data_IF_815969527722
#
_entry.id   IF_815969527722
#
_cell.length_a   1.000
_cell.length_b   1.000
_cell.length_c   1.000
_cell.angle_alpha   90.00
_cell.angle_beta   90.00
_cell.angle_gamma   90.00
#
_symmetry.space_group_name_H-M   'P 1'
#
loop_
_entity.id
_entity.type
_entity.pdbx_description
1 polymer ?
#
# COMPACT_ATOMS: atom_id res chain seq x y z
N UNK A 1 -22.99 -27.13 -19.28
CA UNK A 1 -23.10 -25.67 -18.73
C UNK A 1 -22.05 -24.58 -19.05
N UNK A 2 -21.29 -24.94 -20.09
CA UNK A 2 -19.81 -23.86 -20.68
C UNK A 2 -20.55 -22.62 -21.82
N UNK A 3 -21.81 -22.67 -22.16
CA UNK A 3 -22.05 -21.69 -23.06
C UNK A 3 -23.40 -21.27 -22.63
N UNK A 4 -23.97 -21.20 -21.60
CA UNK A 4 -25.37 -20.69 -21.10
C UNK A 4 -25.35 -19.23 -20.75
N UNK A 5 -24.14 -18.55 -20.39
CA UNK A 5 -24.06 -17.25 -20.46
C UNK A 5 -23.14 -16.56 -21.62
N UNK A 6 -22.25 -17.11 -22.20
CA UNK A 6 -21.95 -16.74 -23.31
C UNK A 6 -22.43 -15.56 -24.17
N UNK A 7 -22.98 -14.69 -24.53
CA UNK A 7 -23.82 -14.13 -25.05
C UNK A 7 -23.43 -12.31 -25.06
N UNK A 8 -24.99 -11.76 -26.20
CA UNK A 8 -24.53 -10.03 -25.90
C UNK A 8 -25.64 -9.71 -24.90
N UNK A 9 -25.19 -8.76 -23.88
CA UNK A 9 -26.03 -8.06 -23.06
C UNK A 9 -26.25 -6.95 -23.01
N UNK A 10 -27.47 -6.15 -22.89
CA UNK A 10 -27.76 -4.71 -22.91
C UNK A 10 -28.29 -4.55 -20.83
N UNK A 11 -26.98 -3.71 -20.83
CA UNK A 11 -27.25 -2.92 -19.17
C UNK A 11 -28.21 -1.82 -19.91
N UNK A 12 -28.96 -1.32 -18.67
CA UNK A 12 -30.17 -0.62 -18.99
C UNK A 12 -29.83 0.85 -18.27
N UNK A 13 -28.70 1.51 -17.43
CA UNK A 13 -28.60 2.34 -16.58
C UNK A 13 -28.84 3.42 -17.09
N UNK A 14 -29.90 3.87 -15.60
CA UNK A 14 -30.72 5.54 -16.10
C UNK A 14 -29.96 6.31 -17.12
N UNK A 15 -30.63 6.03 -18.76
CA UNK A 15 -29.50 7.08 -19.32
C UNK A 15 -29.46 6.37 -20.80
N UNK A 16 -28.33 5.93 -21.38
CA UNK A 16 -28.32 5.43 -22.72
C UNK A 16 -27.82 3.59 -22.13
N UNK A 17 -28.82 2.72 -22.79
CA UNK A 17 -28.21 1.37 -22.64
C UNK A 17 -26.99 0.93 -23.87
N UNK A 18 -26.18 -0.01 -22.98
CA UNK A 18 -24.67 0.28 -23.47
C UNK A 18 -24.88 -1.44 -23.14
N UNK A 19 -24.55 -1.83 -24.86
CA UNK A 19 -24.95 -3.39 -24.86
C UNK A 19 -23.22 -3.90 -24.93
N UNK A 20 -22.96 -5.00 -24.23
CA UNK A 20 -21.69 -5.75 -24.07
C UNK A 20 -21.95 -7.02 -24.14
N UNK A 21 -20.87 -7.66 -24.68
CA UNK A 21 -20.63 -9.50 -25.08
C UNK A 21 -19.76 -9.69 -23.62
N UNK A 22 -20.81 -10.83 -22.72
CA UNK A 22 -19.99 -11.81 -21.80
C UNK A 22 -19.43 -12.75 -21.98
N UNK A 23 -18.01 -13.05 -21.91
CA UNK A 23 -17.38 -14.33 -21.54
C UNK A 23 -16.94 -14.63 -20.74
N UNK A 24 -17.64 -15.66 -20.13
CA UNK A 24 -17.82 -16.69 -18.97
C UNK A 24 -16.54 -17.83 -19.46
N UNK A 25 -15.22 -17.83 -18.72
CA UNK A 25 -14.69 -18.80 -19.02
C UNK A 25 -14.03 -19.66 -17.27
N UNK A 26 -13.64 -20.62 -17.82
CA UNK A 26 -12.74 -21.59 -16.08
C UNK A 26 -11.53 -21.05 -15.90
N UNK A 27 -11.44 -20.44 -14.79
CA UNK A 27 -10.26 -19.71 -14.01
C UNK A 27 -9.36 -21.02 -13.76
N UNK A 28 -8.61 -20.55 -12.75
CA UNK A 28 -7.85 -21.60 -12.14
C UNK A 28 -8.75 -22.21 -10.94
N UNK A 29 -8.61 -23.36 -10.27
CA UNK A 29 -9.76 -23.89 -9.10
C UNK A 29 -10.99 -24.08 -9.63
N UNK A 30 -11.34 -24.39 -11.03
CA UNK A 30 -12.95 -24.75 -10.99
C UNK A 30 -13.61 -23.51 -10.93
N UNK A 31 -12.87 -22.48 -10.55
CA UNK A 31 -14.01 -21.37 -10.40
C UNK A 31 -14.43 -20.24 -12.09
N UNK A 32 -15.48 -20.34 -12.20
CA UNK A 32 -15.94 -19.59 -13.29
C UNK A 32 -15.74 -17.61 -13.42
N UNK A 33 -15.08 -17.36 -14.02
CA UNK A 33 -14.93 -15.81 -14.48
C UNK A 33 -15.01 -15.87 -15.41
N UNK A 34 -16.08 -14.15 -15.46
CA UNK A 34 -16.94 -13.73 -16.40
C UNK A 34 -16.24 -12.03 -16.83
N UNK A 35 -15.78 -11.70 -18.11
CA UNK A 35 -15.53 -10.79 -18.55
C UNK A 35 -16.74 -9.80 -19.86
N UNK A 36 -16.86 -8.93 -19.32
CA UNK A 36 -17.16 -8.22 -20.42
C UNK A 36 -17.11 -7.24 -21.22
N UNK A 37 -16.76 -7.91 -22.41
CA UNK A 37 -16.09 -7.09 -23.33
C UNK A 37 -16.91 -6.20 -24.51
N UNK A 38 -16.69 -5.36 -25.44
CA UNK A 38 -17.37 -4.52 -26.27
C UNK A 38 -16.34 -5.25 -27.77
N UNK A 39 -15.29 -5.81 -27.64
CA UNK A 39 -14.95 -6.09 -28.96
C UNK A 39 -15.43 -7.46 -29.57
N UNK A 40 -15.62 -7.22 -30.87
CA UNK A 40 -15.76 -8.24 -32.07
C UNK A 40 -14.84 -9.22 -32.23
N UNK A 41 -14.11 -10.02 -31.33
CA UNK A 41 -12.98 -10.73 -31.68
C UNK A 41 -13.15 -12.18 -30.82
N UNK A 42 -12.52 -12.94 -31.05
CA UNK A 42 -12.35 -14.24 -30.39
C UNK A 42 -12.18 -14.27 -29.06
N UNK A 43 -13.37 -15.56 -27.97
CA UNK A 43 -12.89 -15.38 -26.86
C UNK A 43 -11.94 -15.54 -26.20
N UNK A 44 -11.05 -16.63 -27.27
CA UNK A 44 -9.18 -16.80 -26.99
C UNK A 44 -8.68 -15.73 -27.29
N UNK A 45 -8.84 -14.85 -27.82
CA UNK A 45 -7.70 -13.09 -28.01
C UNK A 45 -7.93 -12.19 -27.14
N UNK A 46 -9.41 -12.32 -26.59
CA UNK A 46 -9.69 -11.61 -25.83
C UNK A 46 -8.88 -11.83 -24.35
N UNK A 47 -9.13 -13.26 -24.08
CA UNK A 47 -8.86 -13.90 -22.67
C UNK A 47 -6.76 -13.42 -22.76
N UNK A 48 -5.97 -14.03 -23.52
CA UNK A 48 -4.99 -13.55 -24.25
C UNK A 48 -4.21 -12.58 -23.89
N UNK A 49 -5.01 -10.88 -24.64
CA UNK A 49 -4.78 -10.12 -24.71
C UNK A 49 -5.17 -9.19 -23.11
N UNK A 50 -5.80 -10.04 -22.37
CA UNK A 50 -6.37 -9.38 -20.87
C UNK A 50 -5.06 -9.90 -20.52
N UNK A 51 -4.69 -11.11 -20.17
CA UNK A 51 -4.18 -11.54 -19.68
C UNK A 51 -2.50 -10.55 -20.11
N UNK A 52 -1.98 -10.60 -21.06
CA UNK A 52 -1.10 -10.04 -21.15
C UNK A 52 -0.48 -8.84 -20.77
N UNK A 53 -1.51 -7.74 -20.52
CA UNK A 53 -1.72 -6.55 -19.86
C UNK A 53 -1.99 -6.71 -18.68
N UNK A 54 -2.63 -7.57 -17.89
CA UNK A 54 -2.78 -7.45 -16.41
C UNK A 54 -1.72 -8.22 -15.97
N UNK A 55 -1.20 -9.39 -16.28
CA UNK A 55 -0.07 -9.69 -15.54
C UNK A 55 1.25 -9.50 -15.27
N UNK A 56 1.69 -8.38 -15.98
CA UNK A 56 2.84 -7.56 -15.98
C UNK A 56 2.21 -6.56 -14.78
N UNK A 57 1.04 -6.16 -14.66
CA UNK A 57 0.76 -5.26 -14.00
C UNK A 57 0.71 -5.60 -12.15
N UNK A 58 -0.02 -6.84 -12.03
CA UNK A 58 -0.38 -7.58 -10.84
C UNK A 58 1.17 -8.32 -10.83
N UNK A 59 2.38 -8.27 -11.55
CA UNK A 59 3.51 -8.92 -10.80
C UNK A 59 4.17 -7.80 -10.25
N UNK A 60 4.26 -6.22 -11.13
CA UNK A 60 4.82 -5.31 -10.63
C UNK A 60 4.28 -4.69 -9.32
N UNK A 61 2.82 -5.04 -9.12
CA UNK A 61 2.22 -4.75 -7.65
C UNK A 61 2.69 -5.65 -6.87
N UNK A 62 2.99 -7.36 -7.33
CA UNK A 62 3.69 -7.84 -6.36
C UNK A 62 4.85 -8.16 -6.00
N UNK A 63 5.82 -7.60 -7.02
CA UNK A 63 7.20 -7.31 -6.58
C UNK A 63 7.27 -6.08 -5.60
N UNK A 64 6.66 -5.19 -6.04
CA UNK A 64 7.05 -3.76 -5.32
C UNK A 64 6.53 -3.71 -3.90
N UNK A 65 5.38 -4.65 -3.53
CA UNK A 65 5.10 -5.03 -2.33
C UNK A 65 5.53 -5.97 -1.63
N UNK A 66 6.62 -7.12 -2.03
CA UNK A 66 7.67 -8.23 -2.17
C UNK A 66 8.54 -7.19 -1.32
N UNK A 67 9.06 -5.87 -1.72
CA UNK A 67 10.74 -5.41 -1.64
C UNK A 67 10.83 -4.81 -0.64
N UNK A 68 10.28 -4.83 1.00
CA UNK A 68 10.81 -4.79 2.12
C UNK A 68 9.96 -4.84 3.19
N UNK A 69 9.11 -3.90 3.33
CA UNK A 69 8.41 -3.33 4.37
C UNK A 69 7.37 -4.36 4.78
N UNK A 70 6.63 -4.92 4.03
CA UNK A 70 5.65 -6.10 4.24
C UNK A 70 5.74 -7.32 4.67
N UNK A 71 6.90 -7.61 3.98
CA UNK A 71 7.45 -8.85 4.37
C UNK A 71 7.54 -9.35 6.48
N UNK A 72 7.39 -7.90 6.40
CA UNK A 72 7.11 -7.62 8.25
C UNK A 72 5.86 -7.04 8.36
N UNK A 73 5.34 -8.14 10.01
CA UNK A 73 4.59 -7.71 10.35
C UNK A 73 3.58 -6.56 9.90
N UNK A 74 2.17 -6.35 9.99
CA UNK A 74 0.97 -5.43 10.10
C UNK A 74 1.73 -4.11 10.54
N UNK A 75 2.07 -4.47 11.70
CA UNK A 75 2.69 -3.38 13.24
C UNK A 75 3.62 -2.39 12.34
N UNK A 76 3.71 -1.08 11.98
CA UNK A 76 4.09 -0.03 12.01
C UNK A 76 5.74 0.10 12.27
N UNK A 77 5.95 -0.49 14.05
CA UNK A 77 6.88 -0.86 14.88
C UNK A 77 8.07 -1.61 14.23
N UNK A 78 7.50 -2.66 13.84
CA UNK A 78 8.40 -3.89 13.21
C UNK A 78 9.05 -3.57 12.89
N UNK A 79 7.98 -2.31 11.31
CA UNK A 79 9.32 -2.28 10.10
C UNK A 79 10.36 -1.57 10.20
N UNK A 80 10.14 -0.47 11.17
CA UNK A 80 11.07 0.84 11.57
C UNK A 80 12.05 -0.24 12.34
N UNK A 81 11.85 -0.91 12.94
CA UNK A 81 12.70 -1.99 13.90
C UNK A 81 13.67 -2.54 12.93
N UNK A 82 13.29 -3.14 11.82
CA UNK A 82 14.26 -4.00 10.78
C UNK A 82 14.66 -2.50 9.77
N UNK A 83 13.93 -1.46 9.82
CA UNK A 83 14.65 -0.58 9.22
C UNK A 83 16.30 0.08 10.13
N UNK A 84 15.96 0.02 10.88
CA UNK A 84 16.87 0.22 12.25
C UNK A 84 18.02 -0.76 12.22
N UNK A 85 17.78 -2.16 12.29
CA UNK A 85 18.72 -2.68 12.46
C UNK A 85 19.70 -2.81 10.79
N UNK A 86 18.75 -2.49 10.05
CA UNK A 86 19.57 -2.45 8.16
C UNK A 86 20.71 -0.79 8.31
N UNK A 87 20.21 0.11 9.50
CA UNK A 87 21.00 0.94 9.20
C UNK A 87 22.02 1.07 9.86
N UNK A 88 21.69 0.68 11.42
CA UNK A 88 23.30 0.21 12.60
C UNK A 88 23.99 -0.86 11.34
N UNK A 89 23.33 -1.73 10.84
CA UNK A 89 24.43 -2.76 9.93
C UNK A 89 25.20 -2.29 8.84
N UNK A 90 24.89 -1.13 8.31
CA UNK A 90 25.14 -0.65 7.24
C UNK A 90 26.30 0.53 8.16
N UNK A 91 26.15 0.79 9.35
CA UNK A 91 26.82 1.93 9.85
C UNK A 91 27.84 1.38 10.32
N UNK A 92 27.82 0.27 11.05
CA UNK A 92 28.84 -0.86 11.37
C UNK A 92 30.18 -1.24 10.10
N UNK A 93 29.38 -1.37 8.98
CA UNK A 93 30.13 -1.61 7.64
C UNK A 93 30.91 -0.54 6.99
N UNK A 94 30.41 0.54 7.00
CA UNK A 94 30.82 1.77 5.86
C UNK A 94 31.26 2.74 7.33
N UNK A 95 30.99 2.77 8.40
CA UNK A 95 31.17 3.99 9.19
C UNK A 95 32.20 3.63 10.34
N UNK A 96 32.85 2.26 10.28
CA UNK A 96 34.10 1.79 11.30
C UNK A 96 35.47 2.73 10.89
N UNK A 97 35.31 3.72 11.86
CA UNK A 97 36.55 4.27 12.29
C UNK A 97 36.28 5.96 11.29
N UNK A 98 34.92 6.24 11.40
CA UNK A 98 34.61 7.47 10.23
C UNK A 98 33.51 8.82 11.55
N UNK A 99 32.74 7.94 11.94
CA UNK A 99 31.63 8.82 12.88
C UNK A 99 31.59 8.46 13.89
N UNK A 100 31.50 9.49 15.07
CA UNK A 100 31.47 9.17 16.49
C UNK A 100 29.80 8.45 16.82
N UNK A 101 29.72 7.71 17.61
CA UNK A 101 28.86 6.80 18.05
C UNK A 101 27.63 7.42 18.29
N UNK A 102 28.02 8.62 18.20
CA UNK A 102 27.05 10.00 19.05
C UNK A 102 26.12 10.43 18.22
N UNK A 103 26.75 10.85 17.16
CA UNK A 103 25.99 11.16 15.44
C UNK A 103 25.55 10.06 14.96
N UNK A 104 25.75 8.75 14.90
CA UNK A 104 24.65 7.80 15.02
C UNK A 104 23.35 7.41 15.54
N UNK A 105 23.63 7.64 17.38
CA UNK A 105 22.76 7.94 17.86
C UNK A 105 21.51 9.03 17.58
N UNK A 106 22.13 10.21 17.46
CA UNK A 106 21.34 11.37 17.09
C UNK A 106 20.59 11.24 15.67
N UNK A 107 21.20 10.80 14.78
CA UNK A 107 20.34 10.50 13.52
C UNK A 107 19.55 9.71 13.70
N UNK A 108 19.33 8.46 14.31
CA UNK A 108 18.84 7.24 15.19
C UNK A 108 17.43 7.75 15.64
N UNK A 109 17.54 8.52 16.45
CA UNK A 109 17.08 9.12 17.35
C UNK A 109 16.32 10.41 16.46
N UNK A 110 16.53 11.16 15.83
CA UNK A 110 15.73 11.92 14.88
C UNK A 110 14.68 11.13 13.87
N UNK A 111 15.31 10.29 13.16
CA UNK A 111 14.59 9.57 12.54
C UNK A 111 13.77 8.87 13.24
N UNK A 112 13.43 8.49 14.36
CA UNK A 112 12.23 8.13 15.34
C UNK A 112 11.29 8.93 15.78
N UNK A 113 11.69 10.55 15.82
CA UNK A 113 11.04 11.29 16.42
C UNK A 113 10.47 11.90 15.03
N UNK A 114 11.07 12.07 13.57
CA UNK A 114 10.11 12.21 12.64
C UNK A 114 8.60 11.55 12.20
N UNK A 115 8.46 11.06 12.98
CA UNK A 115 7.45 9.71 12.44
C UNK A 115 6.07 10.73 13.71
N UNK A 116 6.54 11.29 15.11
CA UNK A 116 5.86 11.52 16.23
C UNK A 116 5.45 13.23 16.12
N UNK A 117 6.32 14.14 15.55
CA UNK A 117 6.19 15.05 15.07
C UNK A 117 4.76 15.79 15.69
N UNK A 118 3.45 15.20 15.12
CA UNK A 118 2.55 15.62 15.01
C UNK A 118 2.21 15.62 16.41
N UNK A 119 2.09 14.13 16.70
CA UNK A 119 1.88 14.01 18.10
C UNK A 119 2.08 14.80 19.01
N UNK A 120 3.85 14.72 18.99
CA UNK A 120 4.42 15.41 19.85
C UNK A 120 4.46 16.95 20.35
N UNK A 121 4.11 17.25 19.17
CA UNK A 121 3.28 18.90 18.50
C UNK A 121 1.76 18.76 19.71
N UNK A 122 1.02 17.72 19.05
CA UNK A 122 -0.15 18.22 19.91
C UNK A 122 0.04 18.42 21.05
N UNK A 123 0.49 17.28 21.50
CA UNK A 123 0.80 17.06 23.31
C UNK A 123 1.61 18.37 23.97
N UNK A 124 2.15 18.97 23.08
CA UNK A 124 3.26 19.83 23.52
C UNK A 124 2.43 21.31 23.58
N UNK A 125 1.16 21.31 22.58
CA UNK A 125 0.28 22.45 22.83
C UNK A 125 -0.65 22.25 23.87
N UNK A 126 -1.01 20.43 24.01
CA UNK A 126 -2.07 20.50 25.29
C UNK A 126 -1.38 20.83 26.36
N UNK A 127 -0.05 20.21 26.88
CA UNK A 127 0.43 20.59 27.98
C UNK A 127 0.76 22.03 28.42
N UNK A 128 1.35 22.84 27.08
CA UNK A 128 1.44 24.33 27.40
C UNK A 128 0.11 25.11 27.92
N UNK A 129 -1.03 24.64 27.56
CA UNK A 129 -2.40 25.16 27.20
C UNK A 129 -2.30 24.55 28.80
N UNK A 130 -2.45 23.31 29.45
CA UNK A 130 -2.77 23.02 30.81
C UNK A 130 -2.02 23.91 31.83
N UNK A 131 -0.52 24.38 31.24
CA UNK A 131 0.11 25.22 32.22
C UNK A 131 -0.20 26.64 32.10
N UNK A 132 -0.52 27.13 31.11
CA UNK A 132 -1.04 28.44 30.81
C UNK A 132 -2.64 28.73 31.68
N UNK A 133 -3.46 27.67 31.58
CA UNK A 133 -4.39 27.78 32.44
C UNK A 133 -4.50 27.55 34.07
N UNK A 134 -3.31 27.37 34.23
CA UNK A 134 -3.04 27.06 35.71
C UNK A 134 -2.44 28.13 36.43
N UNK A 135 -2.04 28.62 35.41
CA UNK A 135 -1.32 30.21 35.94
C UNK A 135 -2.77 31.16 35.92
N UNK A 136 -3.09 31.46 34.85
CA UNK A 136 -4.15 31.97 35.08
C UNK A 136 -5.32 31.77 36.12
N UNK A 137 -5.68 30.19 36.61
CA UNK A 137 -6.75 30.19 37.65
C UNK A 137 -5.94 30.65 39.22
N UNK A 138 -4.28 30.70 39.37
CA UNK A 138 -3.51 31.04 40.41
C UNK A 138 -3.68 32.66 40.46
N UNK A 139 -3.67 33.31 39.09
CA UNK A 139 -3.89 34.84 39.42
C UNK A 139 -5.09 35.82 39.24
N UNK A 140 -5.77 35.28 40.05
CA UNK A 140 -7.05 35.59 40.53
C UNK A 140 -7.46 35.88 41.80
#
# INVERSE_FOLDING_TARGET
MRHKYDGKYTAEPKGKGVTFRLIVYEGRKGKYLAKATNLDVNKRSVIKWYNKVRTPIETSYKMTKSFLVFTSSKSWVFRFFVLAMLIYTLYLILAKGRTSRESFRLLLLLLLLLDNINDLVEYSIQFLNTLLNSFELNSG
#
